data_IF_166635041310
#
_entry.id   IF_166635041310
#
_cell.length_a   1.000
_cell.length_b   1.000
_cell.length_c   1.000
_cell.angle_alpha   90.00
_cell.angle_beta   90.00
_cell.angle_gamma   90.00
#
_symmetry.space_group_name_H-M   'P 1'
#
loop_
_entity.id
_entity.type
_entity.pdbx_description
1 polymer ?
#
# COMPACT_ATOMS: atom_id res chain seq x y z
N UNK A 1 35.47 -23.61 27.83
CA UNK A 1 34.48 -24.38 27.01
C UNK A 1 34.40 -24.96 26.22
N UNK A 2 34.10 -26.36 26.80
CA UNK A 2 34.26 -27.62 25.55
C UNK A 2 33.60 -27.23 24.48
N UNK A 3 34.35 -27.44 23.40
CA UNK A 3 34.10 -27.51 21.50
C UNK A 3 32.46 -28.11 21.40
N UNK A 4 32.14 -29.12 22.25
CA UNK A 4 30.45 -29.76 22.37
C UNK A 4 29.69 -28.55 22.77
N UNK A 5 29.93 -28.03 23.59
CA UNK A 5 29.40 -26.76 23.90
C UNK A 5 28.86 -25.25 23.27
N UNK A 6 30.33 -25.16 22.30
CA UNK A 6 29.98 -24.28 21.25
C UNK A 6 29.43 -24.82 20.25
N UNK A 7 29.78 -25.77 19.89
CA UNK A 7 28.31 -26.41 18.55
C UNK A 7 26.99 -26.50 18.91
N UNK A 8 26.59 -27.14 20.12
CA UNK A 8 25.14 -27.14 20.75
C UNK A 8 24.55 -25.31 20.54
N UNK A 9 25.40 -24.52 21.14
CA UNK A 9 25.09 -22.78 21.24
C UNK A 9 24.95 -22.46 19.28
N UNK A 10 25.77 -22.81 19.07
CA UNK A 10 25.63 -22.59 17.20
C UNK A 10 24.59 -23.04 16.79
N UNK A 11 24.29 -24.21 17.21
CA UNK A 11 22.86 -24.58 16.42
C UNK A 11 21.48 -24.28 16.89
N UNK A 12 21.85 -23.94 18.10
CA UNK A 12 20.37 -23.28 18.85
C UNK A 12 20.58 -21.79 18.12
N UNK A 13 21.61 -20.93 18.04
CA UNK A 13 21.66 -19.32 17.55
C UNK A 13 20.96 -19.83 16.05
N UNK A 14 21.26 -20.36 15.12
CA UNK A 14 21.11 -20.48 13.75
C UNK A 14 19.59 -21.26 13.33
N UNK A 15 19.33 -21.92 14.64
CA UNK A 15 17.58 -22.50 14.61
C UNK A 15 16.73 -20.99 14.62
N UNK A 16 17.33 -20.23 16.06
CA UNK A 16 16.41 -19.57 16.47
C UNK A 16 16.54 -17.60 15.17
N UNK A 17 17.84 -17.79 14.53
CA UNK A 17 17.57 -17.05 13.49
C UNK A 17 16.80 -17.41 12.39
N UNK A 18 16.48 -18.88 12.18
CA UNK A 18 16.02 -19.64 11.19
C UNK A 18 14.31 -19.09 11.33
N UNK A 19 14.24 -19.35 12.36
CA UNK A 19 12.51 -19.19 13.09
C UNK A 19 12.18 -17.79 13.00
N UNK A 20 13.39 -16.46 12.80
CA UNK A 20 13.10 -15.30 12.78
C UNK A 20 13.20 -14.89 11.13
N UNK A 21 13.85 -15.63 10.86
CA UNK A 21 13.93 -15.01 8.95
C UNK A 21 12.53 -15.75 8.22
N UNK A 22 11.84 -16.75 8.81
CA UNK A 22 10.39 -17.22 8.35
C UNK A 22 9.82 -16.27 8.48
N UNK A 23 9.43 -15.43 10.04
CA UNK A 23 8.21 -15.07 10.36
C UNK A 23 8.67 -14.09 9.82
N UNK A 24 9.33 -13.31 9.36
CA UNK A 24 9.82 -11.94 8.90
C UNK A 24 9.99 -12.10 7.19
N UNK A 25 9.83 -13.09 6.33
CA UNK A 25 9.66 -13.61 5.04
C UNK A 25 7.81 -13.54 4.79
N UNK A 26 7.46 -14.37 5.99
CA UNK A 26 5.82 -14.07 5.70
C UNK A 26 5.60 -13.07 6.11
N UNK A 27 6.03 -12.21 7.08
CA UNK A 27 4.85 -10.81 7.42
C UNK A 27 5.79 -9.55 6.09
N UNK A 28 6.69 -10.06 5.37
CA UNK A 28 7.08 -9.01 4.37
C UNK A 28 6.20 -8.71 3.51
N UNK A 29 5.33 -9.73 3.04
CA UNK A 29 4.82 -9.84 1.52
C UNK A 29 3.70 -10.33 1.58
N UNK A 30 2.41 -10.12 2.65
CA UNK A 30 1.32 -10.76 2.11
C UNK A 30 0.76 -10.42 0.61
N UNK A 31 0.13 -11.71 0.23
CA UNK A 31 -0.02 -11.50 -1.08
C UNK A 31 -1.23 -10.55 -1.29
N UNK A 32 -2.72 -10.20 -1.20
CA UNK A 32 -3.50 -9.62 -1.07
C UNK A 32 -3.84 -9.01 0.19
N UNK A 33 -3.20 -7.64 0.93
CA UNK A 33 -3.36 -7.28 1.87
C UNK A 33 -4.28 -6.67 2.17
N UNK A 34 -4.74 -5.79 0.85
CA UNK A 34 -5.65 -4.74 0.72
C UNK A 34 -6.83 -5.20 0.18
N UNK A 35 -8.12 -5.00 1.06
CA UNK A 35 -9.46 -5.22 -0.10
C UNK A 35 -10.43 -3.97 0.17
N UNK A 36 -10.80 -3.55 -1.17
CA UNK A 36 -11.60 -2.48 -1.52
C UNK A 36 -12.98 -2.75 -1.66
N UNK A 37 -14.03 -1.49 -0.83
CA UNK A 37 -15.19 -1.62 -0.71
C UNK A 37 -15.55 -0.57 -0.82
N UNK A 38 -17.31 -0.09 -1.58
CA UNK A 38 -17.93 0.93 -0.98
C UNK A 38 -18.40 1.22 -0.24
N UNK A 39 -18.09 2.48 0.38
CA UNK A 39 -19.52 2.44 2.22
C UNK A 39 -20.64 2.43 1.55
N UNK A 40 -21.57 1.84 2.12
CA UNK A 40 -22.81 1.43 2.47
C UNK A 40 -24.01 2.48 2.56
N UNK A 41 -23.57 3.28 3.63
CA UNK A 41 -24.10 4.71 3.80
C UNK A 41 -24.03 6.00 2.98
N UNK A 42 -23.36 5.50 2.14
CA UNK A 42 -23.40 6.87 1.19
C UNK A 42 -24.50 7.26 0.43
N UNK A 43 -25.50 7.75 0.98
CA UNK A 43 -26.54 7.83 -0.09
C UNK A 43 -26.76 9.37 -0.69
N UNK A 44 -25.34 9.97 -1.02
CA UNK A 44 -25.05 11.30 -1.65
C UNK A 44 -23.98 11.04 -1.97
N UNK A 45 -23.34 11.71 -3.32
CA UNK A 45 -22.58 11.91 -3.18
C UNK A 45 -21.68 13.34 -2.75
N UNK A 46 -20.34 13.36 -1.94
CA UNK A 46 -20.03 14.15 -1.73
C UNK A 46 -20.02 15.59 -2.60
N UNK A 47 -20.11 17.09 -2.61
CA UNK A 47 -19.82 17.85 -3.25
C UNK A 47 -18.91 18.01 -4.31
N UNK A 48 -19.39 18.27 -5.53
CA UNK A 48 -18.08 17.70 -6.56
C UNK A 48 -17.35 19.19 -6.24
N UNK A 49 -16.44 18.61 -6.57
CA UNK A 49 -14.73 19.50 -6.76
C UNK A 49 -14.63 20.05 -8.01
N UNK A 50 -14.27 20.95 -8.20
CA UNK A 50 -13.90 21.08 -9.68
C UNK A 50 -12.30 21.45 -9.66
N UNK A 51 -11.54 20.14 -10.09
CA UNK A 51 -10.07 20.14 -10.55
C UNK A 51 -9.37 20.38 -11.69
N UNK A 52 -9.10 21.44 -11.88
CA UNK A 52 -8.50 21.92 -13.45
C UNK A 52 -9.79 21.67 -14.25
N UNK A 53 -11.39 22.38 -13.79
CA UNK A 53 -11.98 22.56 -14.83
C UNK A 53 -12.87 21.36 -15.31
N UNK A 54 -12.51 20.22 -14.19
CA UNK A 54 -13.47 18.99 -14.57
C UNK A 54 -13.71 18.42 -13.18
N UNK A 55 -15.24 18.15 -13.11
CA UNK A 55 -15.86 18.04 -11.85
C UNK A 55 -15.76 16.91 -11.59
N UNK A 56 -15.06 16.47 -9.67
CA UNK A 56 -15.21 15.24 -9.81
C UNK A 56 -16.21 14.75 -8.70
N UNK A 57 -17.03 13.30 -8.81
CA UNK A 57 -17.64 13.04 -8.00
C UNK A 57 -17.14 12.08 -6.59
N UNK A 58 -17.00 12.93 -5.85
CA UNK A 58 -16.35 11.84 -3.91
C UNK A 58 -17.13 10.84 -3.80
N UNK A 59 -16.24 9.50 -3.74
CA UNK A 59 -17.01 8.24 -3.32
C UNK A 59 -16.42 8.05 -2.04
N UNK A 60 -16.94 7.65 -0.62
CA UNK A 60 -16.12 6.83 0.30
C UNK A 60 -16.13 5.77 0.05
N UNK A 61 -14.71 5.16 -0.26
CA UNK A 61 -14.12 3.70 0.16
C UNK A 61 -13.36 3.21 1.46
N UNK A 62 -13.93 1.94 1.94
CA UNK A 62 -13.44 1.00 2.90
C UNK A 62 -12.40 0.45 2.42
N UNK A 63 -10.81 0.65 2.82
CA UNK A 63 -9.81 -0.20 2.80
C UNK A 63 -9.28 -0.77 4.14
N UNK A 64 -9.65 -2.46 3.58
CA UNK A 64 -9.67 -3.07 4.68
C UNK A 64 -8.29 -3.90 4.77
N UNK A 65 -7.53 -3.97 5.60
CA UNK A 65 -6.09 -4.58 5.89
C UNK A 65 -6.73 -6.13 5.84
N UNK A 66 -6.38 -7.16 5.26
CA UNK A 66 -6.82 -8.48 5.03
C UNK A 66 -5.67 -9.37 6.43
N UNK A 67 -4.59 -8.89 6.33
CA UNK A 67 -3.15 -9.07 6.76
C UNK A 67 -3.48 -8.81 7.91
N UNK A 68 -2.28 -9.87 8.74
CA UNK A 68 -1.89 -9.29 9.97
C UNK A 68 -0.95 -8.45 10.41
N UNK A 69 -0.23 -7.69 9.28
CA UNK A 69 0.41 -6.91 9.51
C UNK A 69 -0.15 -5.71 9.42
N UNK A 70 1.10 -4.18 10.06
CA UNK A 70 0.39 -2.76 9.82
C UNK A 70 0.94 -2.61 8.03
N UNK A 71 -0.44 -2.19 7.09
CA UNK A 71 0.07 -1.71 6.03
C UNK A 71 0.08 -0.08 6.08
N UNK A 72 1.08 0.15 5.05
CA UNK A 72 0.92 1.62 4.50
C UNK A 72 0.19 1.82 3.15
N UNK A 73 -0.72 2.24 3.05
CA UNK A 73 -1.14 2.56 1.52
C UNK A 73 -0.90 3.85 1.55
N UNK A 74 -0.56 3.88 -0.05
CA UNK A 74 -0.09 5.30 -0.87
C UNK A 74 -1.90 5.33 -1.56
N UNK A 75 -2.23 4.83 -2.03
CA UNK A 75 -3.33 4.89 -2.58
C UNK A 75 -4.17 4.28 -3.68
N UNK A 76 -4.65 4.37 -4.82
CA UNK A 76 -5.19 3.19 -5.45
C UNK A 76 -5.57 4.20 -7.44
N UNK A 77 -5.34 3.15 -8.31
CA UNK A 77 -6.18 3.34 -9.13
C UNK A 77 -7.35 2.56 -9.75
N UNK A 78 -8.71 3.05 -9.78
CA UNK A 78 -8.82 2.10 -10.89
C UNK A 78 -8.89 1.86 -12.25
N UNK A 79 -8.70 0.31 -12.72
CA UNK A 79 -8.42 0.42 -14.13
C UNK A 79 -9.79 0.55 -14.85
N UNK A 80 -9.98 1.86 -15.18
CA UNK A 80 -10.52 2.27 -16.63
C UNK A 80 -9.82 2.49 -17.91
N UNK A 81 -10.90 3.12 -19.27
CA UNK A 81 -10.12 3.78 -20.23
C UNK A 81 -9.49 4.82 -19.75
N UNK A 82 -9.95 5.49 -18.58
CA UNK A 82 -9.24 7.22 -17.55
C UNK A 82 -9.29 6.39 -16.84
N UNK A 83 -8.26 6.93 -15.54
CA UNK A 83 -7.67 6.75 -14.42
C UNK A 83 -8.42 7.40 -13.44
N UNK A 84 -8.90 6.68 -12.89
CA UNK A 84 -9.71 6.86 -11.46
C UNK A 84 -8.44 6.74 -10.35
N UNK A 85 -8.57 7.66 -9.62
CA UNK A 85 -7.49 7.80 -8.05
C UNK A 85 -8.08 7.53 -6.85
N UNK A 86 -7.98 6.83 -6.12
CA UNK A 86 -8.11 6.39 -4.58
C UNK A 86 -6.96 7.33 -4.08
N UNK A 87 -7.67 8.66 -3.67
CA UNK A 87 -6.08 8.80 -2.82
C UNK A 87 -6.49 8.66 -1.53
N UNK A 88 -5.41 8.40 -0.13
CA UNK A 88 -5.94 8.30 0.77
C UNK A 88 -5.68 9.55 1.75
N UNK A 89 -6.79 10.26 2.17
CA UNK A 89 -7.11 11.64 2.88
C UNK A 89 -8.40 11.81 2.74
N UNK A 90 -8.50 13.29 3.67
CA UNK A 90 -10.41 13.61 3.78
C UNK A 90 -10.10 15.03 2.68
N UNK A 91 -9.01 15.57 2.04
CA UNK A 91 -9.12 16.52 0.89
C UNK A 91 -8.19 15.86 0.06
N UNK A 92 -8.54 17.02 -0.87
CA UNK A 92 -7.96 17.83 -1.94
C UNK A 92 -7.62 18.88 -1.90
N UNK A 93 -6.32 19.43 -1.18
CA UNK A 93 -5.51 20.82 -1.18
C UNK A 93 -5.63 21.01 -2.78
N UNK A 94 -6.50 22.24 -2.91
CA UNK A 94 -6.86 22.53 -4.30
C UNK A 94 -5.81 23.77 -4.35
N UNK A 95 -4.61 23.39 -4.23
CA UNK A 95 -3.38 24.32 -4.94
C UNK A 95 -2.98 24.36 -6.19
N UNK A 96 -3.15 24.97 -6.86
CA UNK A 96 -3.45 24.82 -8.46
C UNK A 96 -1.75 24.66 -8.40
N UNK A 97 -1.12 23.64 -8.54
CA UNK A 97 0.39 23.72 -9.18
C UNK A 97 1.20 22.24 -8.22
N UNK A 98 0.79 21.96 -6.97
CA UNK A 98 1.20 20.59 -6.63
C UNK A 98 0.78 19.57 -7.19
N UNK A 99 1.11 18.53 -7.56
CA UNK A 99 0.68 17.16 -7.24
C UNK A 99 0.50 17.09 -6.27
N UNK A 100 -0.91 16.32 -6.07
CA UNK A 100 -0.80 15.87 -4.88
C UNK A 100 0.01 15.10 -4.43
N UNK A 101 0.19 15.06 -2.96
CA UNK A 101 1.57 13.95 -2.42
C UNK A 101 0.71 12.83 -1.30
N UNK A 102 0.46 12.01 -2.52
CA UNK A 102 -0.23 10.92 -1.83
C UNK A 102 -0.10 11.00 -0.15
N UNK A 103 -1.20 11.01 0.46
CA UNK A 103 -0.68 11.01 1.89
C UNK A 103 -0.97 9.47 2.18
N UNK A 104 0.10 9.11 3.16
CA UNK A 104 0.42 7.97 3.49
C UNK A 104 -0.80 7.67 4.19
N UNK A 105 -1.36 6.28 4.37
CA UNK A 105 -2.30 6.08 5.42
C UNK A 105 -2.34 4.66 5.95
N UNK A 106 -2.26 4.69 7.56
CA UNK A 106 -1.80 3.48 7.93
C UNK A 106 -2.82 2.78 8.52
N UNK A 107 -3.53 1.45 7.79
CA UNK A 107 -4.05 0.31 7.80
C UNK A 107 -3.84 -0.80 8.87
N UNK A 108 -4.37 -0.94 10.18
CA UNK A 108 -4.07 -1.54 11.15
C UNK A 108 -4.02 -2.91 10.58
N UNK A 109 -4.16 -4.03 11.18
CA UNK A 109 -3.95 -5.23 11.35
C UNK A 109 -5.51 -5.95 11.46
N UNK A 110 -5.62 -6.45 10.16
CA UNK A 110 -7.36 -6.92 10.45
C UNK A 110 -8.63 -6.10 10.31
N UNK A 111 -7.93 -4.66 10.11
CA UNK A 111 -8.96 -3.17 10.67
C UNK A 111 -9.29 -2.50 8.99
N UNK A 112 -9.92 -1.35 9.05
CA UNK A 112 -10.76 -0.98 8.00
C UNK A 112 -10.29 0.41 8.04
N UNK A 113 -9.86 1.14 6.96
CA UNK A 113 -9.86 2.81 6.89
C UNK A 113 -10.73 3.09 5.87
N UNK A 114 -11.27 4.31 6.16
CA UNK A 114 -12.17 5.15 5.06
C UNK A 114 -11.02 6.06 4.55
N UNK A 115 -11.44 6.15 3.43
CA UNK A 115 -10.73 6.47 2.43
C UNK A 115 -11.71 7.47 1.01
N UNK A 116 -11.13 8.40 0.29
CA UNK A 116 -12.09 9.05 -0.87
C UNK A 116 -11.44 8.60 -1.84
N UNK A 117 -11.90 8.46 -2.89
CA UNK A 117 -12.45 8.33 -4.50
C UNK A 117 -12.50 9.12 -4.51
N UNK A 118 -11.99 9.56 -5.72
CA UNK A 118 -12.23 10.32 -6.91
C UNK A 118 -12.76 10.04 -8.37
N UNK A 119 -14.15 10.01 -8.67
CA UNK A 119 -14.82 9.65 -9.96
C UNK A 119 -14.81 10.65 -10.51
N UNK A 120 -13.85 10.03 -12.04
CA UNK A 120 -14.21 11.09 -13.12
C UNK A 120 -15.61 11.63 -13.51
N UNK A 121 -15.90 12.47 -14.10
CA UNK A 121 -17.75 12.81 -14.16
C UNK A 121 -18.11 11.94 -15.13
N UNK A 122 -17.89 11.22 -16.33
CA UNK A 122 -18.54 10.40 -16.87
C UNK A 122 -18.53 8.89 -15.86
N UNK A 123 -18.39 8.31 -14.63
CA UNK A 123 -18.72 7.43 -14.05
C UNK A 123 -18.87 7.40 -12.95
N UNK A 124 -20.52 6.56 -12.93
CA UNK A 124 -21.23 6.76 -12.04
C UNK A 124 -21.20 5.54 -10.58
N UNK A 125 -21.43 5.94 -9.62
CA UNK A 125 -21.63 4.96 -8.64
C UNK A 125 -22.02 3.72 -8.87
N UNK A 126 -22.72 3.39 -9.52
CA UNK A 126 -23.71 2.30 -10.10
C UNK A 126 -22.40 1.79 -11.28
N UNK A 127 -21.94 2.00 -11.75
CA UNK A 127 -20.62 1.78 -12.70
C UNK A 127 -19.32 1.12 -12.07
N UNK A 128 -19.09 1.54 -11.00
CA UNK A 128 -17.77 1.11 -9.98
C UNK A 128 -18.47 -0.20 -9.33
N UNK A 129 -19.86 -0.03 -9.08
CA UNK A 129 -20.72 -1.62 -8.32
C UNK A 129 -21.02 -2.41 -9.51
N UNK A 130 -21.59 -2.46 -10.39
CA UNK A 130 -21.53 -3.38 -11.50
C UNK A 130 -20.33 -3.86 -12.20
N UNK A 131 -19.59 -2.73 -12.58
CA UNK A 131 -18.54 -3.41 -13.26
C UNK A 131 -17.25 -3.73 -12.07
N UNK A 132 -17.15 -4.94 -12.27
CA UNK A 132 -15.76 -5.67 -11.17
C UNK A 132 -14.16 -5.15 -11.93
N UNK A 133 -14.02 -3.54 -11.71
CA UNK A 133 -12.96 -3.30 -12.34
C UNK A 133 -11.67 -3.85 -11.15
N UNK A 134 -10.70 -3.97 -11.92
CA UNK A 134 -9.36 -4.23 -11.94
C UNK A 134 -9.12 -2.94 -10.63
N UNK A 135 -8.88 -2.97 -9.19
CA UNK A 135 -8.22 -2.28 -8.87
C UNK A 135 -6.50 -2.33 -8.66
N UNK A 136 -5.86 -1.64 -9.47
CA UNK A 136 -4.06 -1.31 -9.15
C UNK A 136 -4.00 -0.64 -8.19
N UNK A 137 -3.03 -0.63 -7.04
CA UNK A 137 -3.18 -0.01 -5.73
C UNK A 137 -1.53 -0.35 -5.38
N UNK A 138 -0.93 0.69 -4.53
CA UNK A 138 0.51 0.98 -4.08
C UNK A 138 0.48 1.05 -2.53
N UNK A 139 1.21 0.10 -1.93
CA UNK A 139 1.27 -0.24 -0.56
C UNK A 139 2.65 -0.20 0.09
N UNK A 140 2.96 -0.66 1.07
CA UNK A 140 3.75 -1.46 1.86
C UNK A 140 3.54 -1.75 3.15
N UNK A 141 4.61 -2.76 3.34
CA UNK A 141 4.35 -3.00 5.30
C UNK A 141 5.58 -1.50 6.03
N UNK A 142 5.20 -1.69 7.41
CA UNK A 142 5.89 -0.65 8.33
C UNK A 142 6.82 -0.96 8.50
N UNK A 143 6.88 -2.66 8.32
CA UNK A 143 8.26 -2.89 8.53
C UNK A 143 9.30 -2.98 7.87
N UNK A 144 8.83 -2.83 6.30
CA UNK A 144 9.90 -2.59 5.22
C UNK A 144 9.70 -1.22 5.15
N UNK A 145 8.90 -0.56 5.34
CA UNK A 145 9.34 0.92 5.26
C UNK A 145 10.18 1.26 6.60
N UNK A 146 10.19 1.34 7.77
CA UNK A 146 11.31 1.56 8.51
C UNK A 146 12.88 1.10 7.20
N UNK A 147 13.04 -0.19 7.08
CA UNK A 147 14.13 -0.54 6.25
C UNK A 147 14.44 0.61 5.30
N UNK A 148 13.64 1.01 4.92
CA UNK A 148 14.00 2.33 3.85
C UNK A 148 14.66 3.15 4.33
N UNK A 149 15.35 3.59 5.15
CA UNK A 149 16.00 4.86 5.23
C UNK A 149 17.70 3.44 5.07
N UNK A 150 17.30 2.93 5.96
CA UNK A 150 19.04 2.39 6.42
C UNK A 150 19.46 1.52 4.94
N UNK A 151 18.58 1.14 4.09
CA UNK A 151 18.67 0.39 3.34
C UNK A 151 19.24 1.04 2.21
N UNK A 152 18.88 2.54 1.91
CA UNK A 152 18.90 3.33 0.91
C UNK A 152 20.10 4.37 1.37
N UNK A 153 20.43 4.67 2.65
CA UNK A 153 22.02 5.02 3.12
C UNK A 153 23.32 3.77 2.64
N UNK A 154 22.68 2.47 3.31
CA UNK A 154 23.70 1.83 2.22
C UNK A 154 24.36 1.89 0.97
N UNK A 155 22.65 1.99 0.03
CA UNK A 155 22.95 2.18 -1.34
C UNK A 155 23.79 3.15 -1.63
N UNK A 156 23.51 4.29 -0.76
CA UNK A 156 24.05 5.84 -1.21
C UNK A 156 26.06 5.58 -0.73
N UNK A 157 25.83 4.64 0.46
CA UNK A 157 27.60 4.83 0.90
C UNK A 157 28.41 3.86 0.03
N UNK A 158 27.77 2.63 -0.17
CA UNK A 158 28.49 1.37 -0.73
C UNK A 158 29.42 1.92 -1.84
N UNK A 159 30.67 1.22 -1.86
CA UNK A 159 31.94 1.36 -2.58
C UNK A 159 31.01 0.70 -4.17
N UNK A 160 31.61 1.27 -5.35
CA UNK A 160 31.21 0.93 -6.01
C UNK A 160 30.68 -0.68 -6.86
N UNK A 161 31.50 -1.28 -6.79
CA UNK A 161 31.95 -2.84 -6.79
C UNK A 161 30.53 -3.27 -5.98
N UNK A 162 29.72 -2.85 -4.91
CA UNK A 162 28.65 -3.46 -4.14
C UNK A 162 27.67 -2.65 -4.75
N UNK A 163 27.46 -1.90 -4.95
CA UNK A 163 26.39 -0.89 -5.87
C UNK A 163 25.95 -1.50 -7.23
N UNK A 164 26.82 -2.10 -7.62
CA UNK A 164 26.49 -3.10 -8.84
C UNK A 164 25.45 -3.96 -8.74
N UNK A 165 25.95 -4.62 -7.59
CA UNK A 165 25.25 -5.80 -7.17
C UNK A 165 24.21 -5.43 -6.26
N UNK A 166 23.93 -4.35 -5.52
CA UNK A 166 22.29 -4.02 -4.76
C UNK A 166 21.60 -3.83 -5.88
N UNK A 167 20.09 -4.10 -5.66
CA UNK A 167 19.20 -3.11 -6.06
C UNK A 167 18.65 -1.91 -5.98
N UNK A 168 18.50 -1.28 -6.24
CA UNK A 168 17.70 0.00 -5.67
C UNK A 168 16.28 -0.30 -4.99
N UNK A 169 16.70 0.09 -3.64
CA UNK A 169 15.64 -0.53 -2.52
C UNK A 169 14.19 0.03 -3.48
N UNK A 170 13.79 -0.55 -4.04
CA UNK A 170 11.74 -0.22 -4.04
C UNK A 170 11.07 -0.63 -3.17
N UNK A 171 10.42 0.12 -2.23
CA UNK A 171 9.54 -0.36 -0.95
C UNK A 171 8.02 -0.22 -1.46
N UNK A 172 7.24 0.32 -2.64
CA UNK A 172 6.16 0.11 -2.88
C UNK A 172 6.09 -1.16 -3.47
N UNK A 173 4.91 -1.85 -3.28
CA UNK A 173 4.30 -2.74 -3.89
C UNK A 173 3.25 -2.47 -4.82
N UNK A 174 3.16 -2.55 -6.07
CA UNK A 174 1.95 -2.50 -7.10
C UNK A 174 1.48 -3.88 -6.86
N UNK A 175 0.10 -3.88 -6.36
CA UNK A 175 -0.98 -5.00 -6.93
C UNK A 175 -2.20 -4.60 -7.76
N UNK A 176 -2.60 -5.43 -8.63
CA UNK A 176 -3.74 -5.31 -9.19
C UNK A 176 -4.96 -6.43 -8.55
N UNK A 177 -5.70 -5.87 -7.48
CA UNK A 177 -7.62 -6.17 -7.01
C UNK A 177 -8.92 -6.51 -7.99
N UNK A 178 -8.36 -7.91 -8.45
CA UNK A 178 -10.01 -7.98 -9.35
C UNK A 178 -11.00 -8.10 -8.15
N UNK A 179 -11.96 -7.59 -8.23
CA UNK A 179 -12.80 -7.93 -7.84
C UNK A 179 -13.78 -9.42 -8.42
N UNK A 180 -14.12 -9.96 -7.12
CA UNK A 180 -15.19 -11.49 -7.40
C UNK A 180 -16.15 -11.31 -8.05
N UNK A 181 -17.03 -12.01 -8.80
CA UNK A 181 -18.26 -11.98 -9.12
C UNK A 181 -19.44 -12.07 -8.13
#
# INVERSE_FOLDING_TARGET
MSRRAKFLLTVVVVALLGVLAVGLSWSWTPADPLRFSVAPDQVSPLPREHLRGIEYQKVEVLVENTSGVEVVFFGAQVSSDRSLYILPGTGWTSGAGSTPQPEERVVPPHGTVRCIMALAPELTYDSLREHQRAIHYQWTTKARRRLQAPSQWVYQHAPGALKEKLSYPIILMTRTHVAAP
#
